data_IF_596709465231
#
_entry.id   IF_596709465231
#
_cell.length_a   1.000
_cell.length_b   1.000
_cell.length_c   1.000
_cell.angle_alpha   90.00
_cell.angle_beta   90.00
_cell.angle_gamma   90.00
#
_symmetry.space_group_name_H-M   'P 1'
#
loop_
_entity.id
_entity.type
_entity.pdbx_description
1 polymer ?
#
# COMPACT_ATOMS: atom_id res chain seq x y z
N UNK A 1 25.52 -15.07 9.24
CA UNK A 1 25.57 -13.46 8.85
C UNK A 1 24.46 -12.80 9.35
N UNK A 2 23.50 -12.46 8.09
CA UNK A 2 22.64 -11.24 8.55
C UNK A 2 21.58 -11.85 9.44
N UNK A 3 20.93 -13.00 9.48
CA UNK A 3 20.16 -13.31 11.09
C UNK A 3 20.62 -13.53 12.15
N UNK A 4 21.39 -13.40 12.16
CA UNK A 4 22.57 -12.96 14.03
C UNK A 4 22.84 -12.25 14.17
N UNK A 5 22.93 -11.31 12.83
CA UNK A 5 22.85 -9.71 13.59
C UNK A 5 22.10 -8.94 13.29
N UNK A 6 20.78 -9.38 13.25
CA UNK A 6 19.25 -8.62 13.08
C UNK A 6 18.85 -9.21 14.53
N UNK A 7 19.07 -10.73 14.72
CA UNK A 7 18.57 -11.41 16.44
C UNK A 7 19.73 -9.93 17.83
N UNK A 8 20.66 -9.17 17.32
CA UNK A 8 21.96 -9.07 17.64
C UNK A 8 21.13 -7.84 18.18
N UNK A 9 20.76 -7.14 16.94
CA UNK A 9 19.98 -5.85 17.06
C UNK A 9 18.77 -5.41 17.56
N UNK A 10 17.85 -6.41 17.64
CA UNK A 10 16.77 -6.68 18.10
C UNK A 10 17.08 -6.08 19.94
N UNK A 11 17.88 -7.39 20.35
CA UNK A 11 18.43 -7.69 21.96
C UNK A 11 19.12 -6.22 22.39
N UNK A 12 19.58 -5.34 21.08
CA UNK A 12 19.93 -4.00 22.08
C UNK A 12 19.38 -3.25 22.06
N UNK A 13 18.01 -3.00 21.08
CA UNK A 13 17.30 -2.05 20.48
C UNK A 13 16.30 -2.44 22.39
N UNK A 14 15.63 -3.78 22.51
CA UNK A 14 14.81 -3.84 23.30
C UNK A 14 15.94 -3.81 24.87
N UNK A 15 17.31 -3.97 24.92
CA UNK A 15 17.26 -2.86 26.10
C UNK A 15 17.89 -1.38 25.88
N UNK A 16 17.81 -1.13 24.91
CA UNK A 16 17.75 0.00 24.75
C UNK A 16 16.68 1.40 25.18
N UNK A 17 15.30 0.85 24.82
CA UNK A 17 13.94 1.00 25.10
C UNK A 17 13.50 0.59 26.41
N UNK A 18 13.96 -0.52 26.93
CA UNK A 18 13.86 -0.73 28.61
C UNK A 18 14.92 0.50 29.55
N UNK A 19 16.05 0.74 28.80
CA UNK A 19 16.74 2.36 29.61
C UNK A 19 16.52 3.27 29.47
N UNK A 20 15.68 3.61 28.17
CA UNK A 20 14.97 4.88 27.64
C UNK A 20 13.47 4.38 27.18
N UNK A 21 12.43 4.31 27.54
CA UNK A 21 11.17 3.77 27.27
C UNK A 21 10.44 5.11 26.27
N UNK A 22 10.97 6.76 26.51
CA UNK A 22 10.14 7.88 26.34
C UNK A 22 10.94 8.27 25.49
N UNK A 23 11.74 7.73 24.57
CA UNK A 23 12.24 7.81 23.15
C UNK A 23 11.53 7.32 21.69
N UNK A 24 11.19 8.12 21.22
CA UNK A 24 10.12 7.87 20.13
C UNK A 24 10.97 7.01 18.89
N UNK A 25 12.43 7.43 18.56
CA UNK A 25 13.34 7.67 18.03
C UNK A 25 13.91 6.03 17.99
N UNK A 26 13.71 5.69 18.98
CA UNK A 26 14.44 3.96 19.73
C UNK A 26 13.30 3.01 18.66
N UNK A 27 12.07 3.69 19.27
CA UNK A 27 10.61 2.70 19.25
C UNK A 27 11.00 2.92 17.35
N UNK A 28 10.91 3.96 16.65
CA UNK A 28 11.23 4.05 14.74
C UNK A 28 11.85 2.94 14.91
N UNK A 29 13.14 3.32 15.20
CA UNK A 29 14.33 2.49 14.74
C UNK A 29 14.31 0.84 14.82
N UNK A 30 13.91 0.69 16.09
CA UNK A 30 13.99 -0.99 16.28
C UNK A 30 12.45 -1.69 15.74
N UNK A 31 11.59 -0.88 15.42
CA UNK A 31 10.89 -1.36 14.47
C UNK A 31 10.63 -1.19 13.08
N UNK A 32 11.87 -0.89 12.28
CA UNK A 32 12.50 -0.94 11.20
C UNK A 32 13.28 -2.28 11.19
N UNK A 33 14.14 -2.13 12.36
CA UNK A 33 15.02 -4.01 12.83
C UNK A 33 13.89 -5.04 12.59
N UNK A 34 12.84 -5.18 13.48
CA UNK A 34 11.81 -5.88 13.56
C UNK A 34 11.19 -6.21 11.95
N UNK A 35 10.71 -5.12 11.61
CA UNK A 35 10.60 -5.33 9.81
C UNK A 35 11.66 -6.13 9.43
N UNK A 36 12.68 -5.95 9.39
CA UNK A 36 13.60 -6.47 8.26
C UNK A 36 14.02 -7.72 9.03
N UNK A 37 14.02 -8.20 10.39
CA UNK A 37 13.86 -9.37 11.02
C UNK A 37 12.17 -10.37 10.99
N UNK A 38 11.45 -9.60 10.06
CA UNK A 38 10.25 -10.28 9.19
C UNK A 38 9.46 -10.93 10.20
N UNK A 39 9.16 -9.97 11.37
CA UNK A 39 8.28 -9.91 12.86
C UNK A 39 7.07 -9.83 12.25
N UNK A 40 6.26 -10.39 13.02
CA UNK A 40 4.56 -10.31 12.84
C UNK A 40 4.38 -8.88 13.11
N UNK A 41 3.36 -8.71 12.10
CA UNK A 41 2.90 -7.08 12.08
C UNK A 41 1.55 -7.54 13.08
N UNK A 42 1.31 -8.34 13.91
CA UNK A 42 0.59 -8.16 15.11
C UNK A 42 1.55 -7.94 16.33
N UNK A 43 2.69 -8.26 15.97
CA UNK A 43 3.75 -8.28 17.59
C UNK A 43 4.32 -7.07 17.39
N UNK A 44 4.59 -6.50 15.98
CA UNK A 44 4.88 -4.82 16.00
C UNK A 44 4.09 -4.23 16.69
N UNK A 45 2.69 -4.40 15.79
CA UNK A 45 1.42 -3.48 16.11
C UNK A 45 1.89 -3.64 17.65
N UNK A 46 1.17 -4.26 18.50
CA UNK A 46 1.26 -4.69 19.92
C UNK A 46 2.75 -3.26 21.20
N UNK A 47 3.43 -3.36 20.42
CA UNK A 47 4.68 -3.36 20.99
C UNK A 47 4.54 -1.67 20.71
N UNK A 48 4.30 -1.43 19.70
CA UNK A 48 3.92 0.12 19.20
C UNK A 48 2.56 0.91 20.57
N UNK A 49 1.55 -0.05 20.09
CA UNK A 49 0.51 0.18 21.13
C UNK A 49 1.35 0.22 22.59
N UNK A 50 1.67 -0.80 23.09
CA UNK A 50 2.30 -0.64 24.46
C UNK A 50 3.10 1.04 24.97
N UNK A 51 3.84 1.22 23.52
CA UNK A 51 4.15 2.82 24.00
C UNK A 51 3.52 3.49 23.34
N UNK A 52 2.64 3.74 23.26
CA UNK A 52 1.59 4.26 22.94
C UNK A 52 1.86 6.21 22.61
N UNK A 53 2.08 6.28 23.80
CA UNK A 53 2.33 8.27 24.67
C UNK A 53 3.42 8.48 24.27
N UNK A 54 4.59 7.48 23.89
CA UNK A 54 5.64 8.33 23.02
C UNK A 54 5.90 8.05 21.87
N UNK A 55 5.14 6.66 21.54
CA UNK A 55 5.02 6.83 19.47
C UNK A 55 4.13 7.76 19.42
N UNK A 56 3.33 8.80 19.76
CA UNK A 56 2.65 10.13 19.94
C UNK A 56 3.27 11.05 20.03
N UNK A 57 4.51 11.17 20.32
CA UNK A 57 5.20 12.44 20.21
C UNK A 57 5.76 12.72 18.70
N UNK A 58 6.48 11.66 17.94
CA UNK A 58 7.13 11.73 16.63
C UNK A 58 6.33 11.28 15.42
N UNK A 59 6.12 11.93 14.42
CA UNK A 59 5.48 11.82 13.36
C UNK A 59 5.41 10.22 12.23
N UNK A 60 7.25 9.96 12.32
CA UNK A 60 7.74 8.79 11.84
C UNK A 60 7.30 7.40 12.90
N UNK A 61 7.61 7.92 14.10
CA UNK A 61 6.67 6.50 14.78
C UNK A 61 5.72 6.49 14.33
N UNK A 62 4.72 7.85 14.55
CA UNK A 62 3.13 7.17 14.19
C UNK A 62 2.42 7.34 13.09
N UNK A 63 3.43 7.37 12.15
CA UNK A 63 3.34 6.59 10.85
C UNK A 63 3.28 4.82 10.82
N UNK A 64 4.85 4.68 11.05
CA UNK A 64 4.70 3.47 12.17
C UNK A 64 3.34 2.78 12.21
N UNK A 65 3.17 3.21 12.78
CA UNK A 65 1.76 2.85 14.08
C UNK A 65 0.95 2.41 13.06
N UNK A 66 0.57 3.48 11.99
CA UNK A 66 -0.71 3.46 11.07
C UNK A 66 -0.55 3.14 9.78
N UNK A 67 0.91 2.72 9.53
CA UNK A 67 0.77 1.09 8.47
C UNK A 67 0.47 -0.09 9.22
N UNK A 68 0.87 0.03 10.24
CA UNK A 68 0.46 -1.50 11.27
C UNK A 68 -0.60 -1.87 11.43
N UNK A 69 -1.80 -0.68 11.85
CA UNK A 69 -2.93 -0.22 11.96
C UNK A 69 -3.61 -0.56 10.61
N UNK A 70 -3.55 -0.64 9.12
CA UNK A 70 -3.99 -0.48 8.08
C UNK A 70 -3.45 -2.43 7.67
N UNK A 71 -2.50 -2.65 8.33
CA UNK A 71 -1.78 -4.19 8.10
C UNK A 71 -2.88 -4.67 8.97
N UNK A 72 -3.47 -4.83 10.25
CA UNK A 72 -4.31 -5.29 10.91
C UNK A 72 -5.67 -5.11 10.99
N UNK A 73 -5.95 -4.66 9.62
CA UNK A 73 -7.77 -4.09 9.16
C UNK A 73 -8.26 -2.98 10.23
N UNK A 74 -7.33 -2.37 11.23
CA UNK A 74 -7.69 -1.47 12.14
C UNK A 74 -7.78 -0.03 11.33
N UNK A 75 -8.67 -0.45 10.28
CA UNK A 75 -8.77 1.36 9.54
C UNK A 75 -8.89 2.24 10.31
N UNK A 76 -10.01 2.25 11.11
CA UNK A 76 -11.01 3.47 12.04
C UNK A 76 -9.69 3.93 12.92
N UNK A 77 -8.81 3.17 13.50
CA UNK A 77 -7.96 3.90 14.56
C UNK A 77 -6.80 4.53 13.61
N UNK A 78 -6.59 4.24 12.25
CA UNK A 78 -5.84 5.25 12.04
C UNK A 78 -5.94 6.54 11.30
N UNK A 79 -7.18 6.23 10.45
CA UNK A 79 -8.04 7.41 10.52
C UNK A 79 -8.35 8.08 11.25
N UNK A 80 -8.74 7.85 12.82
CA UNK A 80 -8.98 8.18 13.51
C UNK A 80 -7.60 9.95 13.73
N UNK A 81 -6.43 8.92 13.83
CA UNK A 81 -5.13 9.44 14.21
C UNK A 81 -4.84 10.90 12.93
N UNK A 82 -5.17 10.23 11.67
CA UNK A 82 -5.10 11.14 10.53
C UNK A 82 -5.97 11.59 10.32
N UNK A 83 -7.35 12.03 10.97
CA UNK A 83 -8.04 12.98 10.90
C UNK A 83 -7.73 14.41 11.69
N UNK A 84 -7.08 13.89 12.98
CA UNK A 84 -7.01 14.42 14.17
C UNK A 84 -5.43 15.06 14.46
N UNK A 85 -4.71 14.63 14.08
CA UNK A 85 -3.26 14.99 14.32
C UNK A 85 -2.80 15.87 13.47
N UNK A 86 -1.62 16.77 13.74
CA UNK A 86 -1.11 17.75 12.35
C UNK A 86 0.59 16.99 12.14
N UNK A 87 0.68 16.79 11.44
CA UNK A 87 1.86 16.23 10.52
C UNK A 87 2.81 17.23 10.37
N UNK A 88 3.86 17.33 10.76
CA UNK A 88 5.32 18.51 10.30
C UNK A 88 6.08 17.64 9.00
N UNK A 89 5.99 18.05 7.69
CA UNK A 89 6.73 17.88 6.78
C UNK A 89 7.78 18.40 6.90
N UNK A 90 9.10 17.84 7.19
CA UNK A 90 10.40 17.58 6.20
C UNK A 90 10.54 16.73 5.90
N UNK A 91 12.05 17.14 4.90
CA UNK A 91 12.15 16.62 3.68
C UNK A 91 12.33 15.15 3.84
N UNK A 92 11.08 14.29 2.95
CA UNK A 92 11.00 12.93 3.01
C UNK A 92 9.37 12.32 3.84
N UNK A 93 8.92 13.18 3.84
CA UNK A 93 7.26 13.02 4.96
C UNK A 93 6.44 12.69 4.18
N UNK A 94 6.50 12.66 2.47
CA UNK A 94 5.18 12.69 2.05
C UNK A 94 4.42 11.77 1.65
N UNK A 95 4.77 10.19 2.60
CA UNK A 95 4.32 8.80 2.86
C UNK A 95 2.84 8.96 3.52
N UNK A 96 2.74 9.72 4.89
CA UNK A 96 2.12 10.29 5.98
C UNK A 96 0.26 10.39 4.61
N UNK A 97 0.12 11.18 3.14
CA UNK A 97 -0.46 11.26 2.53
C UNK A 97 -1.06 9.39 1.83
N UNK A 98 0.10 8.46 1.68
CA UNK A 98 -0.08 7.26 1.35
C UNK A 98 -0.73 6.75 2.12
N UNK A 99 -0.33 6.38 3.22
CA UNK A 99 -0.82 5.76 4.09
C UNK A 99 -2.50 6.26 4.31
N UNK A 100 -2.65 7.86 4.38
CA UNK A 100 -3.79 8.40 4.32
C UNK A 100 -4.95 8.20 3.25
N UNK A 101 -4.15 7.72 2.05
CA UNK A 101 -5.35 7.03 0.66
C UNK A 101 -5.62 5.68 1.28
N UNK A 102 -4.60 4.71 1.64
CA UNK A 102 -4.64 3.49 1.75
C UNK A 102 -5.48 2.96 2.92
N UNK A 103 -5.36 4.41 4.12
CA UNK A 103 -6.34 3.67 4.92
C UNK A 103 -8.07 3.73 4.64
N UNK A 104 -8.32 4.58 3.67
CA UNK A 104 -9.47 4.62 3.15
C UNK A 104 -10.07 4.04 2.30
N UNK A 105 -8.74 3.56 0.92
CA UNK A 105 -9.13 2.30 0.49
C UNK A 105 -9.40 1.37 0.84
N UNK A 106 -8.63 0.61 1.57
CA UNK A 106 -8.99 -0.36 2.14
C UNK A 106 -10.40 -0.64 3.25
N UNK A 107 -10.42 0.67 3.76
CA UNK A 107 -11.85 0.87 4.19
C UNK A 107 -12.96 0.36 3.59
N UNK A 108 -12.94 1.39 2.75
CA UNK A 108 -14.00 1.42 1.15
C UNK A 108 -14.11 -0.20 0.39
N UNK A 109 -12.65 -0.65 0.63
CA UNK A 109 -12.92 -2.04 -0.05
C UNK A 109 -13.70 -3.10 1.16
N UNK A 110 -13.51 -2.74 2.39
CA UNK A 110 -14.74 -3.31 3.19
C UNK A 110 -15.68 -3.46 3.29
N UNK A 111 -16.24 -2.25 3.60
CA UNK A 111 -17.45 -1.29 2.65
C UNK A 111 -18.09 -2.37 1.48
N UNK A 112 -17.19 -2.68 0.22
CA UNK A 112 -17.87 -2.79 -0.97
C UNK A 112 -18.04 -4.65 -0.69
N UNK A 113 -16.63 -5.28 0.20
CA UNK A 113 -17.05 -6.61 0.70
C UNK A 113 -18.40 -6.90 1.30
N UNK A 114 -18.85 -5.81 2.07
CA UNK A 114 -20.30 -6.20 2.95
C UNK A 114 -21.76 -5.49 2.27
N UNK A 115 -21.16 -5.58 0.76
CA UNK A 115 -22.44 -4.76 -0.08
C UNK A 115 -22.80 -3.09 0.63
N UNK A 116 -22.29 -2.84 1.38
CA UNK A 116 -22.63 -1.38 1.76
C UNK A 116 -21.96 -0.63 0.74
N UNK A 117 -22.62 -0.25 -0.52
CA UNK A 117 -21.38 0.64 -1.54
C UNK A 117 -21.72 2.06 -1.65
N UNK A 118 -22.58 2.70 -0.85
CA UNK A 118 -22.60 4.38 -0.61
C UNK A 118 -21.20 4.85 0.36
N UNK A 119 -21.31 3.76 1.47
CA UNK A 119 -20.08 4.21 2.43
C UNK A 119 -18.74 4.42 1.61
N UNK A 120 -18.84 2.73 0.65
CA UNK A 120 -17.43 2.62 -0.23
C UNK A 120 -17.18 3.50 -0.34
N UNK A 121 -18.10 4.47 -1.31
CA UNK A 121 -17.85 5.22 -2.34
C UNK A 121 -17.40 6.49 -1.39
N UNK A 122 -18.18 6.73 -0.67
CA UNK A 122 -17.53 7.93 0.44
C UNK A 122 -16.11 7.80 0.79
N UNK A 123 -15.55 6.75 1.11
CA UNK A 123 -14.36 6.23 1.75
C UNK A 123 -13.31 6.75 0.67
N UNK A 124 -13.58 6.04 -0.85
CA UNK A 124 -12.76 6.30 -1.71
C UNK A 124 -12.98 7.64 -2.01
N UNK A 125 -13.98 8.51 -2.20
CA UNK A 125 -13.70 10.04 -2.11
C UNK A 125 -13.34 10.70 -1.32
N UNK A 126 -12.96 10.60 0.25
CA UNK A 126 -12.25 10.82 1.00
C UNK A 126 -10.46 10.20 0.54
N UNK A 127 -10.33 9.22 -0.01
CA UNK A 127 -8.94 8.71 0.04
C UNK A 127 -8.14 10.16 -1.07
N UNK A 128 -9.21 10.62 -1.69
CA UNK A 128 -8.66 11.39 -3.03
C UNK A 128 -8.80 12.46 -2.53
N UNK A 129 -8.66 13.02 -1.54
CA UNK A 129 -8.37 14.12 -1.01
C UNK A 129 -6.87 14.58 -0.07
N UNK A 130 -6.88 15.42 -0.19
CA UNK A 130 -5.37 16.57 0.33
C UNK A 130 -6.01 17.52 1.99
N UNK A 131 -5.95 16.45 2.94
CA UNK A 131 -5.88 17.36 4.18
C UNK A 131 -5.33 18.09 4.25
N UNK A 132 -5.44 19.73 4.75
CA UNK A 132 -4.31 20.68 5.33
C UNK A 132 -3.49 20.18 6.60
N UNK A 133 -3.65 19.66 7.61
CA UNK A 133 -2.95 18.88 8.38
C UNK A 133 -2.26 17.81 8.23
N UNK A 134 -2.04 17.08 7.16
CA UNK A 134 -1.35 16.52 6.76
C UNK A 134 -0.03 17.18 5.62
N UNK A 135 -0.06 18.56 5.40
CA UNK A 135 0.53 19.53 4.37
C UNK A 135 1.50 18.55 3.76
N UNK A 136 0.54 17.62 2.79
CA UNK A 136 1.22 16.63 1.61
C UNK A 136 0.13 17.95 0.46
N UNK A 137 1.14 18.49 -0.84
CA UNK A 137 0.20 18.76 -2.15
C UNK A 137 0.27 17.30 -2.82
N UNK A 138 -1.04 17.96 -3.61
CA UNK A 138 -1.11 16.69 -4.61
C UNK A 138 0.27 16.57 -5.36
N UNK A 139 0.17 15.04 -5.65
CA UNK A 139 1.40 14.92 -6.68
C UNK A 139 0.95 15.31 -8.83
N UNK A 140 1.81 16.16 -8.98
CA UNK A 140 1.81 16.53 -10.26
C UNK A 140 1.77 15.46 -11.48
N UNK A 141 2.28 14.06 -10.72
CA UNK A 141 2.38 12.53 -11.65
C UNK A 141 1.40 11.74 -11.40
N UNK A 142 0.32 12.71 -10.76
CA UNK A 142 -0.55 11.62 -10.09
C UNK A 142 -1.09 10.91 -9.16
N UNK A 143 -1.99 10.06 -8.35
CA UNK A 143 -2.13 9.85 -7.44
C UNK A 143 -2.70 8.01 -7.32
N UNK A 144 -3.70 8.38 -6.15
CA UNK A 144 -4.22 7.03 -6.45
C UNK A 144 -5.98 6.83 -7.28
N UNK A 145 -5.89 7.91 -8.21
CA UNK A 145 -7.15 7.83 -9.28
C UNK A 145 -7.86 6.94 -9.83
N UNK A 146 -6.72 5.89 -10.74
CA UNK A 146 -7.12 4.93 -11.41
C UNK A 146 -7.43 3.79 -10.17
N UNK A 147 -7.27 3.73 -9.28
CA UNK A 147 -7.68 2.79 -8.35
C UNK A 147 -9.21 3.21 -7.69
N UNK A 148 -9.12 4.09 -6.95
CA UNK A 148 -10.07 4.78 -6.72
C UNK A 148 -11.59 4.89 -7.49
N UNK A 149 -11.28 5.13 -8.61
CA UNK A 149 -12.32 5.35 -9.66
C UNK A 149 -12.55 4.08 -10.28
N UNK A 150 -11.87 3.14 -10.21
CA UNK A 150 -12.23 1.73 -10.50
C UNK A 150 -13.03 0.96 -9.49
N UNK A 151 -12.89 1.04 -8.58
CA UNK A 151 -13.34 0.58 -7.24
C UNK A 151 -14.51 1.49 -6.90
N UNK A 152 -14.69 2.48 -7.03
CA UNK A 152 -15.92 3.63 -6.95
C UNK A 152 -16.76 3.13 -8.46
N UNK A 153 -16.37 2.93 -9.04
CA UNK A 153 -17.23 1.93 -10.36
C UNK A 153 -17.93 0.93 -10.41
N UNK A 154 -16.91 -0.15 -9.94
CA UNK A 154 -17.72 -1.71 -9.13
C UNK A 154 -18.84 -1.28 -8.07
N UNK A 155 -18.47 0.03 -7.27
CA UNK A 155 -19.66 0.32 -6.27
C UNK A 155 -21.32 1.01 -6.97
N UNK A 156 -20.76 1.68 -7.94
CA UNK A 156 -21.97 2.27 -8.38
C UNK A 156 -22.53 0.70 -9.68
N UNK A 157 -21.72 0.27 -9.88
CA UNK A 157 -22.37 -0.94 -11.13
C UNK A 157 -22.82 -1.84 -10.42
N UNK A 158 -22.36 -2.50 -8.94
CA UNK A 158 -23.38 -3.04 -8.10
C UNK A 158 -24.68 -2.48 -7.60
N UNK A 159 -24.68 -1.09 -7.55
CA UNK A 159 -25.94 -0.51 -7.09
C UNK A 159 -27.15 -0.14 -9.00
N UNK A 160 -26.46 -0.98 -10.22
CA UNK A 160 -27.21 -0.50 -11.01
C UNK A 160 -27.23 0.92 -12.00
N UNK A 161 -26.35 1.66 -11.37
CA UNK A 161 -26.21 3.08 -11.62
C UNK A 161 -25.12 3.03 -12.82
N UNK A 162 -25.34 2.55 -13.97
CA UNK A 162 -24.31 2.08 -15.42
C UNK A 162 -24.04 3.55 -15.67
N UNK A 163 -24.46 4.46 -15.79
CA UNK A 163 -23.48 6.03 -16.34
C UNK A 163 -22.68 6.43 -15.37
N UNK A 164 -23.12 6.35 -13.88
CA UNK A 164 -21.81 6.67 -13.21
C UNK A 164 -20.83 5.44 -13.46
N UNK A 165 -21.11 4.13 -13.35
CA UNK A 165 -20.18 3.23 -13.27
C UNK A 165 -19.34 3.68 -14.74
N UNK A 166 -20.03 3.80 -15.76
CA UNK A 166 -19.15 4.04 -16.93
C UNK A 166 -18.25 5.52 -16.70
N UNK A 167 -18.77 6.44 -15.88
CA UNK A 167 -17.72 7.60 -16.01
C UNK A 167 -17.03 7.44 -15.19
N UNK A 168 -16.51 6.99 -14.08
CA UNK A 168 -16.11 6.00 -13.07
C UNK A 168 -15.05 5.46 -13.84
N UNK A 169 -15.07 4.21 -14.87
CA UNK A 169 -14.23 3.55 -15.46
C UNK A 169 -13.59 4.27 -16.40
N UNK A 170 -13.98 5.21 -17.25
CA UNK A 170 -13.46 6.28 -18.06
C UNK A 170 -12.24 7.08 -17.18
N UNK A 171 -12.66 7.89 -15.79
CA UNK A 171 -11.73 8.28 -15.23
C UNK A 171 -10.17 7.74 -14.84
N UNK A 172 -10.37 6.39 -14.67
CA UNK A 172 -9.65 5.37 -14.23
C UNK A 172 -8.69 5.14 -15.49
N UNK A 173 -9.82 5.10 -16.18
CA UNK A 173 -8.60 4.15 -17.98
C UNK A 173 -8.01 5.70 -18.49
N UNK A 174 -8.45 6.76 -18.46
CA UNK A 174 -7.58 7.96 -18.98
C UNK A 174 -6.38 8.47 -18.00
N UNK A 175 -6.76 7.91 -16.76
CA UNK A 175 -5.42 8.13 -15.67
C UNK A 175 -3.92 7.94 -16.24
N UNK A 176 -3.00 9.12 -16.33
CA UNK A 176 -1.82 9.12 -16.71
C UNK A 176 -0.62 8.74 -15.26
N UNK A 177 0.32 7.82 -15.80
CA UNK A 177 2.00 7.49 -14.79
C UNK A 177 2.79 7.92 -15.34
N UNK A 178 3.67 7.49 -14.87
CA UNK A 178 5.15 7.66 -14.98
C UNK A 178 5.50 5.92 -15.24
N UNK A 179 5.36 5.44 -14.45
CA UNK A 179 5.72 4.19 -14.34
C UNK A 179 4.63 3.19 -14.80
N UNK A 180 5.50 2.13 -15.87
CA UNK A 180 4.40 1.34 -16.35
C UNK A 180 4.40 0.12 -15.18
N UNK A 181 4.78 0.42 -14.28
CA UNK A 181 4.91 -0.73 -13.89
C UNK A 181 4.40 -0.29 -11.98
N UNK A 182 3.20 -0.32 -11.99
CA UNK A 182 2.64 -0.12 -10.53
C UNK A 182 1.16 -0.64 -10.51
N UNK A 183 0.78 -0.77 -9.33
CA UNK A 183 -0.69 -1.66 -9.08
C UNK A 183 -1.92 -0.12 -9.89
N UNK A 184 -1.66 1.10 -9.98
CA UNK A 184 -2.59 1.79 -10.65
C UNK A 184 -2.80 1.22 -11.88
N UNK A 185 -1.78 0.75 -12.81
CA UNK A 185 -1.62 0.12 -14.16
C UNK A 185 -2.92 -1.29 -14.35
N UNK A 186 -2.99 -1.75 -12.99
CA UNK A 186 -3.56 -3.01 -12.85
C UNK A 186 -5.17 -2.67 -13.45
N UNK A 187 -5.70 -1.65 -12.10
CA UNK A 187 -7.13 -1.40 -12.44
C UNK A 187 -6.86 -0.37 -13.69
N UNK A 188 -6.11 0.41 -14.09
CA UNK A 188 -6.82 1.54 -15.37
C UNK A 188 -6.97 0.03 -16.50
N UNK A 189 -6.61 -1.15 -16.32
CA UNK A 189 -6.36 -1.79 -17.60
C UNK A 189 -7.54 -2.90 -17.70
N UNK A 190 -7.94 -3.18 -15.61
CA UNK A 190 -9.50 -3.86 -15.54
C UNK A 190 -10.50 -2.39 -15.99
N UNK A 191 -10.24 -1.17 -15.99
CA UNK A 191 -11.32 0.00 -16.26
C UNK A 191 -11.31 0.26 -17.83
N UNK A 192 -10.19 -0.30 -18.24
CA UNK A 192 -10.08 -0.41 -20.16
C UNK A 192 -10.97 -1.83 -20.59
N UNK A 193 -11.19 -2.67 -19.75
CA UNK A 193 -11.80 -3.64 -19.71
C UNK A 193 -13.48 -3.84 -19.67
N UNK A 194 -13.63 -3.05 -18.72
CA UNK A 194 -14.70 -2.44 -18.88
C UNK A 194 -15.57 -1.53 -19.44
N UNK A 195 -14.65 -1.14 -19.96
CA UNK A 195 -15.07 0.02 -20.97
C UNK A 195 -15.42 -0.95 -22.46
N UNK A 196 -14.85 -2.21 -22.58
CA UNK A 196 -14.34 -3.06 -24.33
C UNK A 196 -13.77 -2.09 -24.68
N UNK A 197 -12.78 -1.79 -24.14
CA UNK A 197 -10.93 -0.89 -24.89
C UNK A 197 -10.26 -1.89 -24.79
N UNK A 198 -10.26 -2.99 -25.43
CA UNK A 198 -9.28 -3.98 -25.25
C UNK A 198 -7.89 -3.99 -25.49
N UNK A 199 -7.96 -3.25 -26.97
CA UNK A 199 -6.61 -3.20 -27.57
C UNK A 199 -5.96 -2.25 -26.95
N UNK A 200 -6.62 -0.86 -26.30
CA UNK A 200 -6.02 -0.52 -25.39
C UNK A 200 -5.16 -1.07 -24.05
N UNK A 201 -6.08 -1.59 -23.36
CA UNK A 201 -6.06 -3.15 -22.39
C UNK A 201 -4.80 -3.55 -22.37
N UNK A 202 -4.68 -4.79 -23.85
CA UNK A 202 -3.89 -4.99 -24.34
C UNK A 202 -2.35 -4.65 -24.56
N UNK A 203 -2.39 -3.44 -24.83
CA UNK A 203 -1.20 -2.59 -24.91
C UNK A 203 -0.30 -2.43 -23.63
N UNK A 204 -1.26 -1.62 -22.52
CA UNK A 204 -0.81 -1.57 -21.61
C UNK A 204 -0.60 -3.02 -20.77
N UNK A 205 -1.36 -3.57 -21.07
CA UNK A 205 -0.54 -4.98 -20.32
C UNK A 205 0.92 -5.37 -20.89
N UNK A 206 1.24 -5.10 -21.59
CA UNK A 206 2.08 -5.76 -22.62
C UNK A 206 3.30 -4.69 -21.93
N UNK A 207 3.09 -3.28 -22.02
CA UNK A 207 3.80 -2.52 -21.43
C UNK A 207 4.30 -2.86 -19.99
N UNK A 208 3.43 -3.33 -18.80
CA UNK A 208 3.47 -3.79 -17.63
C UNK A 208 4.35 -4.62 -17.78
N UNK A 209 4.43 -5.60 -18.68
CA UNK A 209 5.15 -7.03 -18.55
C UNK A 209 6.49 -6.77 -18.96
N UNK A 210 6.92 -6.03 -20.06
CA UNK A 210 8.05 -5.45 -20.74
C UNK A 210 8.95 -4.84 -19.50
N UNK A 211 7.90 -3.70 -19.03
CA UNK A 211 8.85 -3.28 -17.62
C UNK A 211 8.99 -4.50 -16.25
N UNK A 212 8.40 -5.44 -16.03
CA UNK A 212 8.48 -6.22 -15.08
C UNK A 212 9.81 -7.48 -15.73
N UNK A 213 10.16 -7.77 -16.98
CA UNK A 213 10.61 -8.09 -17.53
C UNK A 213 12.17 -7.63 -17.59
N UNK A 214 12.28 -6.00 -17.75
CA UNK A 214 13.11 -5.35 -17.77
C UNK A 214 14.43 -5.26 -16.02
N UNK A 215 13.01 -4.97 -15.24
CA UNK A 215 13.62 -4.91 -13.72
C UNK A 215 14.48 -6.01 -13.24
N UNK A 216 13.51 -7.43 -14.02
CA UNK A 216 14.27 -8.76 -13.66
C UNK A 216 15.60 -8.84 -14.28
N UNK A 217 15.68 -8.60 -15.64
CA UNK A 217 16.82 -8.62 -16.00
C UNK A 217 18.76 -7.96 -15.84
N UNK A 218 17.91 -6.30 -15.40
CA UNK A 218 18.83 -5.65 -14.59
C UNK A 218 18.05 -4.50 -13.07
N UNK A 219 18.57 -6.07 -11.89
CA UNK A 219 17.55 -5.68 -10.75
C UNK A 219 18.91 -4.38 -10.06
N UNK A 220 19.85 -4.35 -10.30
CA UNK A 220 20.48 -3.22 -10.07
C UNK A 220 19.89 -1.76 -10.40
N UNK A 221 19.67 -1.65 -11.71
CA UNK A 221 19.11 -0.62 -12.13
C UNK A 221 18.18 0.20 -11.33
N UNK A 222 17.41 -0.73 -11.22
CA UNK A 222 16.37 -0.22 -9.84
C UNK A 222 16.81 -0.03 -8.67
N UNK A 223 17.54 -0.44 -7.85
CA UNK A 223 17.96 0.05 -6.48
C UNK A 223 19.18 1.09 -6.09
N UNK A 224 19.53 1.11 -7.04
CA UNK A 224 20.97 2.13 -7.16
C UNK A 224 19.73 3.75 -6.40
N UNK A 225 18.78 4.31 -7.11
CA UNK A 225 18.33 5.13 -6.79
C UNK A 225 17.72 6.03 -5.44
N UNK A 226 17.37 4.96 -4.73
CA UNK A 226 16.73 4.94 -3.46
C UNK A 226 17.45 4.46 -2.02
N UNK A 227 18.21 5.21 -1.44
CA UNK A 227 19.05 4.27 -0.01
C UNK A 227 18.49 3.07 0.28
N UNK A 228 19.23 2.67 1.42
CA UNK A 228 18.70 1.49 1.38
C UNK A 228 17.81 1.34 1.79
N UNK A 229 16.64 1.37 0.81
CA UNK A 229 14.97 0.51 0.83
C UNK A 229 15.33 -1.46 1.45
N UNK A 230 15.09 -1.63 2.18
CA UNK A 230 14.78 -2.88 2.44
C UNK A 230 15.04 -3.85 1.09
N UNK A 231 15.75 -4.87 0.80
CA UNK A 231 15.83 -5.31 -0.47
C UNK A 231 14.87 -6.07 -0.48
N UNK A 232 14.13 -6.68 0.47
CA UNK A 232 12.87 -7.52 0.55
C UNK A 232 11.63 -6.67 0.15
N UNK A 233 11.25 -6.13 0.74
CA UNK A 233 10.58 -4.90 0.52
C UNK A 233 10.10 -4.71 -1.31
N UNK A 234 11.65 -4.45 -1.87
CA UNK A 234 11.28 -4.51 -3.49
C UNK A 234 11.17 -5.61 -3.97
N UNK A 235 11.73 -6.33 -3.43
CA UNK A 235 11.07 -7.84 -3.91
C UNK A 235 10.16 -8.51 -4.00
N UNK A 236 9.39 -7.71 -2.73
CA UNK A 236 8.20 -8.41 -2.03
C UNK A 236 7.09 -7.47 -3.81
N UNK A 237 7.32 -6.68 -3.85
CA UNK A 237 6.33 -5.34 -4.99
C UNK A 237 6.89 -5.85 -6.03
N UNK A 238 7.97 -6.51 -6.10
CA UNK A 238 8.24 -7.33 -7.59
C UNK A 238 7.24 -8.44 -8.11
N UNK A 239 7.42 -9.34 -6.97
CA UNK A 239 6.54 -10.44 -6.70
C UNK A 239 5.29 -10.14 -6.92
N UNK A 240 4.59 -9.09 -6.35
CA UNK A 240 3.47 -8.83 -6.35
C UNK A 240 2.84 -8.16 -7.42
N UNK A 241 3.83 -7.18 -7.96
CA UNK A 241 3.18 -6.72 -9.43
C UNK A 241 3.09 -8.14 -10.39
N UNK A 242 3.80 -9.44 -10.35
CA UNK A 242 3.86 -10.52 -11.38
C UNK A 242 2.51 -11.01 -11.06
N UNK A 243 1.91 -11.04 -9.84
CA UNK A 243 0.70 -11.72 -9.36
C UNK A 243 -0.43 -10.81 -10.04
N UNK A 244 -0.26 -9.16 -10.38
CA UNK A 244 -1.32 -8.59 -10.79
C UNK A 244 -1.27 -8.63 -12.44
N UNK A 245 -0.15 -9.11 -12.90
CA UNK A 245 0.07 -9.26 -14.57
C UNK A 245 -0.95 -10.90 -14.66
N UNK A 246 -0.84 -11.79 -13.99
CA UNK A 246 -1.10 -13.18 -13.98
C UNK A 246 -2.37 -12.65 -13.77
N UNK A 247 -3.24 -12.08 -12.65
CA UNK A 247 -4.35 -11.73 -12.77
C UNK A 247 -4.97 -11.55 -14.05
N UNK A 248 -4.80 -10.23 -14.41
CA UNK A 248 -4.69 -9.83 -16.31
C UNK A 248 -5.01 -11.17 -16.97
N UNK A 249 -3.80 -11.94 -16.84
CA UNK A 249 -3.91 -12.63 -17.78
C UNK A 249 -4.90 -14.06 -17.72
N UNK A 250 -5.85 -14.05 -16.82
CA UNK A 250 -6.43 -14.92 -15.79
C UNK A 250 -5.77 -16.37 -15.55
N UNK A 251 -4.41 -16.31 -14.67
CA UNK A 251 -3.88 -17.15 -14.14
C UNK A 251 -4.26 -16.83 -12.72
N UNK A 252 -5.44 -17.48 -12.01
CA UNK A 252 -5.24 -16.94 -10.62
C UNK A 252 -4.25 -17.90 -9.97
N UNK A 253 -4.07 -19.36 -10.37
CA UNK A 253 -2.79 -20.39 -9.40
C UNK A 253 -1.54 -19.67 -9.31
N UNK A 254 -0.96 -18.77 -10.81
CA UNK A 254 0.38 -18.39 -10.77
C UNK A 254 0.05 -16.93 -9.95
N UNK A 255 -0.75 -16.76 -9.98
CA UNK A 255 -0.88 -15.21 -8.66
C UNK A 255 -0.92 -15.20 -7.86
N UNK A 256 -1.74 -16.75 -7.51
CA UNK A 256 -1.65 -16.94 -5.78
C UNK A 256 -0.23 -17.00 -5.50
N UNK A 257 0.47 -17.70 -6.39
CA UNK A 257 2.12 -18.22 -5.75
C UNK A 257 2.75 -16.70 -6.29
N UNK A 258 2.87 -15.88 -7.00
CA UNK A 258 3.23 -14.97 -6.76
C UNK A 258 2.99 -13.81 -5.28
N UNK A 259 1.82 -14.12 -5.05
CA UNK A 259 1.66 -13.00 -3.77
C UNK A 259 1.98 -14.27 -2.61
N UNK A 260 2.10 -14.87 -2.51
CA UNK A 260 2.07 -15.44 -1.42
C UNK A 260 3.96 -16.01 -1.35
N UNK A 261 4.36 -15.65 -2.31
CA UNK A 261 5.96 -15.06 -2.37
C UNK A 261 6.53 -13.73 -2.17
N UNK A 262 5.90 -13.00 -2.42
CA UNK A 262 5.48 -11.39 -1.97
C UNK A 262 5.51 -11.46 -0.48
N UNK A 263 4.31 -11.93 -0.10
CA UNK A 263 4.37 -12.06 1.79
C UNK A 263 5.44 -13.01 2.72
N UNK A 264 5.98 -13.81 1.79
CA UNK A 264 7.26 -14.26 2.36
C UNK A 264 8.13 -13.71 2.60
N UNK A 265 8.79 -12.57 1.64
CA UNK A 265 9.69 -11.69 1.61
C UNK A 265 9.75 -10.49 2.15
N UNK A 266 8.40 -9.92 2.43
CA UNK A 266 7.74 -8.72 3.31
C UNK A 266 6.37 -9.27 3.76
N UNK A 267 6.21 -10.08 5.21
CA UNK A 267 5.03 -9.96 5.56
C UNK A 267 3.77 -8.63 5.52
N UNK A 268 4.88 -7.36 5.80
CA UNK A 268 3.98 -6.17 6.17
C UNK A 268 3.08 -5.37 4.49
N UNK A 269 3.45 -6.60 3.16
CA UNK A 269 2.77 -5.88 2.03
C UNK A 269 1.04 -6.04 2.29
N UNK A 270 0.44 -5.29 2.67
CA UNK A 270 -1.28 -5.18 2.83
C UNK A 270 -1.43 -5.53 1.68
N UNK A 271 -1.10 -5.03 0.27
CA UNK A 271 -2.13 -5.48 -0.99
C UNK A 271 -1.93 -6.67 -1.44
N UNK A 272 -0.49 -7.34 -1.46
CA UNK A 272 -0.29 -8.69 -1.47
C UNK A 272 -1.16 -9.80 -0.51
N UNK A 273 -1.45 -9.27 0.40
CA UNK A 273 -2.31 -9.79 1.79
C UNK A 273 -3.42 -9.76 1.55
N UNK A 274 -4.36 -8.61 0.70
CA UNK A 274 -5.53 -8.49 0.21
C UNK A 274 -5.40 -9.28 -0.93
N UNK A 275 -4.86 -9.44 -1.94
CA UNK A 275 -4.85 -9.82 -3.30
C UNK A 275 -5.00 -11.20 -2.99
N UNK A 276 -3.83 -11.53 -2.18
CA UNK A 276 -3.90 -13.38 -2.06
C UNK A 276 -5.26 -14.08 -1.43
N UNK A 277 -5.66 -13.15 -0.54
CA UNK A 277 -7.15 -13.45 0.29
C UNK A 277 -8.22 -13.61 -0.65
N UNK A 278 -8.43 -12.50 -1.61
CA UNK A 278 -9.43 -12.71 -2.57
C UNK A 278 -8.90 -13.66 -3.88
N UNK A 279 -8.46 -14.59 -3.95
CA UNK A 279 -8.30 -15.43 -4.96
C UNK A 279 -8.41 -16.75 -4.45
N UNK A 280 -9.65 -17.69 -4.73
CA UNK A 280 -10.09 -18.56 -4.31
C UNK A 280 -9.98 -19.88 -5.19
#
# INVERSE_FOLDING_TARGET
GCLNDLEKSIKYYDRAINANPNDPLLLTESDKIYEQANIPTDQRLKRLESHLKTVMKHDDAVMRLLTLYNAESKYDKSIKILNTRHFHLWEGGGQVHDIYADSHILKGMQFLKRKQYKEAIREFDLANQYPSNLEVAPSPNGGYEAKIYYLSGIAYEAMKQTDKAKICFEKSADTHFRSHLTDLNYYKIKSLRKLNRNGEADVALSDMQKTLERILRNPTDSYAKFGEANQNVQQSNISYYSGLIHLLQNNPSAAKNDFTQALQLYPGNIWAQLMNKDIH
#
